data_IF_238111777549
#
_entry.id   IF_238111777549
#
_cell.length_a   1.000
_cell.length_b   1.000
_cell.length_c   1.000
_cell.angle_alpha   90.00
_cell.angle_beta   90.00
_cell.angle_gamma   90.00
#
_symmetry.space_group_name_H-M   'P 1'
#
loop_
_entity.id
_entity.type
_entity.pdbx_description
1 polymer ?
#
# COMPACT_ATOMS: atom_id res chain seq x y z
N UNK A 1 16.29 9.21 -2.67
CA UNK A 1 15.59 7.75 -3.37
C UNK A 1 14.51 7.68 -2.32
N UNK A 2 13.35 7.26 -3.00
CA UNK A 2 12.52 6.56 -2.30
C UNK A 2 12.80 5.19 -2.07
N UNK A 3 13.39 4.61 -2.94
CA UNK A 3 13.77 3.61 -2.82
C UNK A 3 14.50 2.74 -1.73
N UNK A 4 15.66 3.74 -1.16
CA UNK A 4 16.32 3.24 -0.08
C UNK A 4 15.80 3.84 1.48
N UNK A 5 14.81 5.13 0.91
CA UNK A 5 13.70 5.24 2.45
C UNK A 5 12.87 4.08 3.16
N UNK A 6 12.40 3.60 1.60
CA UNK A 6 11.07 2.34 1.92
C UNK A 6 11.87 1.10 2.43
N UNK A 7 13.11 1.24 1.66
CA UNK A 7 13.32 0.02 2.30
C UNK A 7 14.13 -0.25 4.04
N UNK A 8 14.88 0.99 4.14
CA UNK A 8 15.01 1.42 5.64
C UNK A 8 13.69 1.13 6.26
N UNK A 9 12.67 2.11 5.96
CA UNK A 9 11.42 1.54 6.77
C UNK A 9 10.96 0.35 7.25
N UNK A 10 10.78 -0.14 6.09
CA UNK A 10 10.58 -1.91 6.45
C UNK A 10 11.41 -2.32 6.75
N UNK A 11 12.54 -2.64 6.62
CA UNK A 11 14.05 -3.07 7.65
C UNK A 11 13.58 -2.68 9.22
N UNK A 12 13.60 -1.00 9.30
CA UNK A 12 12.84 -0.73 11.01
C UNK A 12 11.77 -1.33 11.44
N UNK A 13 10.72 -1.64 10.54
CA UNK A 13 9.54 -2.53 11.27
C UNK A 13 9.72 -3.63 11.47
N UNK A 14 10.50 -4.68 10.67
CA UNK A 14 10.99 -5.49 10.72
C UNK A 14 11.80 -5.90 12.23
N UNK A 15 12.24 -4.99 12.81
CA UNK A 15 13.19 -4.83 13.38
C UNK A 15 12.15 -4.07 15.23
N UNK A 16 11.51 -3.78 14.72
CA UNK A 16 10.48 -3.10 15.97
C UNK A 16 9.23 -3.58 16.71
N UNK A 17 8.82 -4.56 15.27
CA UNK A 17 7.68 -5.43 14.90
C UNK A 17 7.58 -6.74 14.89
N UNK A 18 8.55 -7.01 14.38
CA UNK A 18 8.63 -8.51 14.23
C UNK A 18 8.23 -9.16 13.04
N UNK A 19 8.44 -10.42 12.61
CA UNK A 19 8.05 -11.20 11.65
C UNK A 19 6.24 -11.27 11.25
N UNK A 20 5.34 -10.89 12.48
CA UNK A 20 4.25 -10.87 11.92
C UNK A 20 3.28 -10.00 11.47
N UNK A 21 4.56 -8.53 11.07
CA UNK A 21 3.97 -7.49 10.44
C UNK A 21 3.75 -7.59 9.03
N UNK A 22 2.79 -6.91 8.97
CA UNK A 22 1.84 -7.52 7.26
C UNK A 22 1.77 -6.19 6.96
N UNK A 23 2.91 -5.87 5.53
CA UNK A 23 2.68 -5.18 4.80
C UNK A 23 1.92 -4.98 3.53
N UNK A 24 1.00 -3.84 3.02
CA UNK A 24 -0.13 -3.70 2.15
C UNK A 24 0.30 -2.85 1.42
N UNK A 25 -0.48 -3.03 -0.10
CA UNK A 25 -0.02 -2.14 -0.80
C UNK A 25 -0.95 -2.10 -2.00
N UNK A 26 -1.14 -1.53 -2.79
CA UNK A 26 -2.41 -1.21 -3.96
C UNK A 26 -1.69 -2.17 -5.04
N UNK A 27 -0.45 -2.69 -5.00
CA UNK A 27 0.20 -3.44 -6.44
C UNK A 27 0.73 -2.68 -7.39
N UNK A 28 0.67 -1.66 -7.08
CA UNK A 28 1.02 -0.60 -8.94
C UNK A 28 2.44 -1.32 -8.94
N UNK A 29 2.76 -1.35 -10.48
CA UNK A 29 3.81 -1.98 -10.23
C UNK A 29 5.18 -1.35 -10.92
N UNK A 30 5.22 -0.07 -10.14
CA UNK A 30 5.99 0.97 -10.32
C UNK A 30 6.15 1.72 -8.86
N UNK A 31 7.28 2.01 -8.38
CA UNK A 31 7.26 3.32 -7.39
C UNK A 31 7.35 2.83 -6.04
N UNK A 32 6.58 3.24 -5.04
CA UNK A 32 6.79 3.10 -3.62
C UNK A 32 6.03 1.18 -3.34
N UNK A 33 5.10 1.12 -4.14
CA UNK A 33 4.12 0.02 -4.09
C UNK A 33 4.80 -1.34 -4.47
N UNK A 34 5.83 -0.82 -5.80
CA UNK A 34 7.00 -1.84 -6.12
C UNK A 34 7.70 -2.26 -4.96
N UNK A 35 8.31 -1.21 -4.15
CA UNK A 35 9.65 -1.42 -3.62
C UNK A 35 9.19 -1.65 -2.57
N UNK A 36 7.72 -1.35 -1.50
CA UNK A 36 7.33 -2.58 -0.71
C UNK A 36 6.97 -3.41 -0.90
N UNK A 37 6.45 -3.91 -1.50
CA UNK A 37 6.41 -5.61 -2.31
C UNK A 37 7.63 -5.99 -2.30
N UNK A 38 8.05 -5.58 -2.69
CA UNK A 38 10.12 -6.54 -3.34
C UNK A 38 10.79 -6.47 -1.82
N UNK A 39 10.66 -5.59 -1.13
CA UNK A 39 11.49 -5.40 0.40
C UNK A 39 10.64 -6.41 1.27
N UNK A 40 8.93 -6.54 1.44
CA UNK A 40 8.64 -7.27 2.11
C UNK A 40 8.81 -8.42 2.14
N UNK A 41 8.67 -8.96 1.03
CA UNK A 41 8.96 -10.36 0.28
C UNK A 41 10.41 -10.57 0.63
N UNK A 42 11.08 -9.65 0.30
CA UNK A 42 13.04 -10.41 0.62
C UNK A 42 13.39 -10.30 1.90
N UNK A 43 12.38 -9.78 3.30
CA UNK A 43 12.72 -9.85 4.37
C UNK A 43 11.93 -10.61 5.09
N UNK A 44 11.08 -11.30 4.20
CA UNK A 44 10.23 -12.46 4.76
C UNK A 44 8.85 -11.77 5.87
N UNK A 45 8.57 -10.56 5.11
CA UNK A 45 7.45 -10.39 6.14
C UNK A 45 6.51 -10.97 5.41
N UNK A 46 5.05 -10.85 5.85
CA UNK A 46 3.87 -11.10 5.52
C UNK A 46 3.58 -9.75 4.25
N UNK A 47 2.80 -10.35 3.35
CA UNK A 47 2.57 -9.27 2.12
C UNK A 47 1.01 -9.50 1.77
N UNK A 48 0.12 -8.47 1.64
CA UNK A 48 -0.90 -8.17 1.49
C UNK A 48 -1.62 -7.27 0.20
N UNK A 49 -2.36 -7.22 -0.66
CA UNK A 49 -2.11 -6.84 -2.14
C UNK A 49 -3.75 -6.20 -2.46
N UNK A 50 -4.35 -4.94 -2.65
CA UNK A 50 -5.56 -4.60 -3.05
C UNK A 50 -5.32 -3.57 -4.07
N UNK A 51 -5.20 -4.75 -5.58
CA UNK A 51 -5.14 -3.79 -6.93
C UNK A 51 -6.25 -2.96 -6.94
N UNK A 52 -6.58 -2.11 -8.05
CA UNK A 52 -7.95 -1.73 -8.24
C UNK A 52 -9.07 -2.65 -8.85
N UNK A 53 -10.08 -2.65 -8.75
CA UNK A 53 -11.00 -3.57 -9.36
C UNK A 53 -10.99 -4.44 -10.81
N UNK A 54 -10.25 -3.54 -11.58
CA UNK A 54 -10.40 -3.56 -13.21
C UNK A 54 -8.78 -4.39 -13.45
N UNK A 55 -7.92 -4.94 -12.09
CA UNK A 55 -7.14 -5.25 -12.61
C UNK A 55 -7.23 -6.57 -11.84
N UNK A 56 -6.38 -7.55 -12.45
CA UNK A 56 -6.74 -9.21 -12.26
C UNK A 56 -6.23 -9.48 -10.87
N UNK A 57 -6.81 -10.34 -10.35
CA UNK A 57 -6.71 -11.08 -8.77
C UNK A 57 -4.88 -11.76 -8.74
N UNK A 58 -4.48 -11.98 -7.44
CA UNK A 58 -3.11 -12.47 -7.37
C UNK A 58 -3.34 -13.22 -6.38
N UNK A 59 -2.42 -14.01 -5.58
CA UNK A 59 -2.08 -14.70 -4.46
C UNK A 59 -1.99 -13.83 -3.26
N UNK A 60 -1.73 -12.68 -3.40
CA UNK A 60 -1.61 -11.82 -2.76
C UNK A 60 -2.40 -10.88 -1.82
N UNK A 61 -3.76 -11.00 -2.86
CA UNK A 61 -5.08 -10.43 -2.49
C UNK A 61 -5.94 -11.34 -1.62
N UNK A 62 -6.30 -10.44 -0.89
CA UNK A 62 -7.17 -10.94 0.74
C UNK A 62 -8.62 -11.25 0.30
N UNK A 63 -8.67 -10.38 -0.60
CA UNK A 63 -10.24 -10.17 -1.23
C UNK A 63 -10.59 -11.46 -2.21
N UNK A 64 -11.34 -12.30 -2.55
CA UNK A 64 -12.05 -13.23 -3.56
C UNK A 64 -11.76 -12.57 -4.79
N UNK A 65 -11.52 -13.29 -5.86
CA UNK A 65 -11.04 -13.02 -7.33
C UNK A 65 -12.32 -12.60 -7.99
N UNK A 66 -13.64 -12.70 -7.42
CA UNK A 66 -14.95 -12.30 -7.68
C UNK A 66 -15.13 -10.81 -7.80
N UNK A 67 -14.11 -9.79 -7.28
CA UNK A 67 -14.13 -8.42 -6.70
C UNK A 67 -13.05 -7.93 -8.30
N UNK A 68 -12.78 -8.50 -9.21
CA UNK A 68 -11.58 -8.35 -9.57
C UNK A 68 -12.02 -7.88 -11.48
N UNK A 69 -11.21 -7.97 -12.30
CA UNK A 69 -11.55 -8.01 -13.80
C UNK A 69 -12.87 -7.45 -14.21
N UNK A 70 -13.08 -6.20 -13.16
CA UNK A 70 -14.60 -5.25 -13.83
C UNK A 70 -13.76 -4.36 -14.38
N UNK A 71 -15.03 -3.52 -15.45
CA UNK A 71 -14.44 -2.62 -16.38
C UNK A 71 -13.96 -1.74 -16.15
N UNK A 72 -13.26 -1.05 -16.37
CA UNK A 72 -12.08 -0.07 -15.99
C UNK A 72 -12.92 1.14 -15.51
N UNK A 73 -12.37 1.65 -14.43
CA UNK A 73 -13.11 3.01 -13.99
C UNK A 73 -12.19 3.57 -13.30
N UNK A 74 -11.87 4.86 -13.14
CA UNK A 74 -10.97 5.73 -12.37
C UNK A 74 -11.65 5.58 -10.71
N UNK A 75 -12.96 5.30 -10.92
CA UNK A 75 -13.29 5.45 -8.86
C UNK A 75 -12.51 4.15 -8.68
N UNK A 76 -12.19 2.99 -9.67
CA UNK A 76 -11.72 1.89 -9.06
C UNK A 76 -10.28 2.16 -7.68
N UNK A 77 -10.03 3.08 -8.38
CA UNK A 77 -8.40 3.84 -7.80
C UNK A 77 -9.02 3.71 -6.48
N UNK A 78 -10.34 4.73 -6.51
CA UNK A 78 -10.52 5.18 -4.65
C UNK A 78 -10.82 4.37 -3.92
N UNK A 79 -11.71 3.86 -4.77
CA UNK A 79 -12.38 2.30 -3.78
C UNK A 79 -10.98 1.40 -3.30
N UNK A 80 -10.21 1.40 -4.19
CA UNK A 80 -8.86 0.43 -4.02
C UNK A 80 -8.42 1.54 -2.65
N UNK A 81 -7.99 2.90 -2.47
CA UNK A 81 -7.30 3.35 -2.10
C UNK A 81 -8.03 3.51 -0.13
N UNK A 82 -9.35 3.02 -0.48
CA UNK A 82 -10.20 3.52 0.85
C UNK A 82 -10.08 1.47 1.40
N UNK A 83 -10.05 0.86 0.30
CA UNK A 83 -9.43 -0.96 1.09
C UNK A 83 -8.36 -0.70 1.86
N UNK A 84 -7.47 -0.09 0.99
CA UNK A 84 -6.04 0.02 2.42
C UNK A 84 -6.32 0.23 3.17
N UNK A 85 -6.54 1.64 3.33
CA UNK A 85 -7.14 2.69 4.91
C UNK A 85 -8.01 1.49 5.41
N UNK A 86 -8.74 0.89 5.32
CA UNK A 86 -9.70 0.12 6.29
C UNK A 86 -9.20 -1.08 6.78
N UNK A 87 -8.09 -1.50 6.07
CA UNK A 87 -7.37 -2.91 5.98
C UNK A 87 -6.15 -2.73 6.71
N UNK A 88 -5.53 -1.27 6.99
CA UNK A 88 -4.27 -0.82 7.79
C UNK A 88 -4.88 -0.92 8.96
N UNK A 89 -3.79 -0.52 9.81
CA UNK A 89 -3.83 -0.27 11.16
C UNK A 89 -2.72 1.09 11.58
N UNK A 90 -1.57 1.38 9.83
CA UNK A 90 -1.32 2.48 9.50
C UNK A 90 -0.74 2.39 8.54
N UNK A 91 -1.31 3.89 7.98
CA UNK A 91 -0.83 4.27 6.83
C UNK A 91 0.14 5.29 6.14
N UNK A 92 1.55 4.74 5.73
CA UNK A 92 2.46 5.48 5.25
C UNK A 92 2.66 5.71 4.02
N UNK A 93 2.98 6.57 3.64
CA UNK A 93 3.31 7.35 2.22
C UNK A 93 4.30 8.13 1.93
N UNK A 94 4.93 7.46 0.69
CA UNK A 94 5.92 7.92 0.43
C UNK A 94 6.07 9.03 -0.53
N UNK A 95 6.14 10.42 -0.42
CA UNK A 95 6.17 11.19 -1.57
C UNK A 95 7.29 12.18 -1.55
N UNK A 96 7.84 11.81 -3.07
CA UNK A 96 9.09 12.84 -2.95
C UNK A 96 8.83 14.71 -2.57
N UNK A 97 10.09 15.13 -2.44
CA UNK A 97 9.64 16.63 -2.38
C UNK A 97 9.42 17.46 -3.33
N UNK A 98 8.48 18.04 -3.85
CA UNK A 98 7.91 18.56 -4.97
C UNK A 98 6.94 18.17 -5.85
N UNK A 99 6.58 16.48 -5.25
CA UNK A 99 5.66 16.05 -5.70
C UNK A 99 4.18 15.54 -5.66
N UNK A 100 3.32 16.05 -6.51
CA UNK A 100 2.22 15.91 -6.21
C UNK A 100 1.86 14.64 -6.34
N UNK A 101 1.25 13.97 -5.48
CA UNK A 101 0.53 12.59 -5.36
C UNK A 101 -1.20 12.50 -4.80
N UNK A 102 -1.74 12.60 -5.63
CA UNK A 102 -3.14 12.63 -5.41
C UNK A 102 -3.52 11.30 -4.32
N UNK A 103 -2.79 10.35 -5.29
CA UNK A 103 -3.60 8.92 -5.01
C UNK A 103 -3.11 8.61 -3.82
N UNK A 104 -1.74 8.80 -3.51
CA UNK A 104 -1.22 8.22 -1.87
C UNK A 104 -2.03 9.36 -0.98
N UNK A 105 -2.15 10.72 -1.65
CA UNK A 105 -3.08 11.48 -0.27
C UNK A 105 -4.48 11.25 -0.38
N UNK A 106 -5.40 10.40 -1.20
CA UNK A 106 -6.53 10.17 -1.15
C UNK A 106 -5.76 8.97 -0.03
N UNK A 107 -5.39 7.83 -0.06
CA UNK A 107 -5.59 7.02 0.64
C UNK A 107 -5.07 7.38 2.28
N UNK A 108 -4.55 8.41 2.45
CA UNK A 108 -4.03 9.40 3.58
C UNK A 108 -5.35 9.93 4.26
N UNK A 109 -6.10 10.76 3.67
CA UNK A 109 -7.06 11.22 3.71
C UNK A 109 -8.36 10.27 4.47
N UNK A 110 -8.43 8.72 4.05
CA UNK A 110 -9.48 7.79 4.02
C UNK A 110 -8.72 7.32 5.61
N UNK A 111 -7.66 6.94 5.59
CA UNK A 111 -6.61 6.76 6.81
C UNK A 111 -7.27 8.03 7.97
N UNK A 112 -7.47 8.88 7.84
CA UNK A 112 -7.40 10.01 9.20
C UNK A 112 -9.15 10.02 9.45
N UNK A 113 -9.88 9.77 8.21
CA UNK A 113 -11.55 9.44 8.60
C UNK A 113 -11.44 8.41 9.06
N UNK A 114 -10.98 7.39 9.23
CA UNK A 114 -11.25 5.84 9.87
C UNK A 114 -10.12 6.05 11.62
N UNK A 115 -9.31 6.94 11.44
CA UNK A 115 -9.08 7.14 12.85
C UNK A 115 -7.73 6.05 12.72
N UNK A 116 -7.55 5.90 11.52
CA UNK A 116 -5.57 5.26 11.05
C UNK A 116 -4.54 6.19 11.72
N UNK A 117 -3.95 5.43 12.09
CA UNK A 117 -2.11 6.48 12.37
C UNK A 117 -1.56 6.83 10.24
N UNK A 118 -1.14 7.78 10.62
CA UNK A 118 -0.67 8.23 9.09
C UNK A 118 0.75 9.07 9.41
N UNK A 119 1.52 8.74 8.40
CA UNK A 119 2.87 9.07 8.07
C UNK A 119 2.80 9.55 6.74
N UNK A 120 3.55 10.66 6.37
CA UNK A 120 4.37 10.80 5.42
C UNK A 120 5.64 11.30 5.23
N UNK A 121 6.25 10.69 3.87
CA UNK A 121 8.08 11.00 4.45
C UNK A 121 8.40 11.53 2.93
N UNK A 122 8.96 12.62 3.06
CA UNK A 122 9.23 13.08 1.89
C UNK A 122 10.58 12.28 0.73
#
# INVERSE_FOLDING_TARGET
>A
ENRQKIKEFIFKLKNDKGTNTVIVSGGCPRGADYYAKKYALELGLQYEEYPPAHQAHNLYCPLHSRNYGKPYSVKNFFARNKQIAIHSEYVVAFIPRGVKSNGSMSTIKYAKKFGKKTLVIN
#
